data_IF_484517901019
#
_entry.id   IF_484517901019
#
_cell.length_a   1.000
_cell.length_b   1.000
_cell.length_c   1.000
_cell.angle_alpha   90.00
_cell.angle_beta   90.00
_cell.angle_gamma   90.00
#
_symmetry.space_group_name_H-M   'P 1'
#
loop_
_entity.id
_entity.type
_entity.pdbx_description
1 polymer ?
#
# COMPACT_ATOMS: atom_id res chain seq x y z
N UNK A 1 -6.34 -30.42 49.63
CA UNK A 1 -5.00 -30.84 49.08
C UNK A 1 -5.73 -29.10 48.19
N UNK A 2 -4.69 -27.41 47.67
CA UNK A 2 -4.77 -27.23 47.41
C UNK A 2 -5.07 -26.90 45.74
N UNK A 3 -5.68 -26.62 45.29
CA UNK A 3 -5.58 -26.14 43.44
C UNK A 3 -4.63 -24.63 43.63
N UNK A 4 -4.13 -24.39 42.76
CA UNK A 4 -3.46 -22.85 42.95
C UNK A 4 -4.29 -22.41 42.04
N UNK A 5 -5.04 -20.88 42.52
CA UNK A 5 -5.51 -20.40 41.19
C UNK A 5 -4.58 -19.36 40.13
N UNK A 6 -4.90 -19.77 39.16
CA UNK A 6 -4.16 -19.07 37.70
C UNK A 6 -5.09 -17.95 36.97
N UNK A 7 -4.87 -16.96 37.25
CA UNK A 7 -5.38 -15.87 36.27
C UNK A 7 -4.20 -15.74 35.29
N UNK A 8 -4.91 -16.61 34.30
CA UNK A 8 -4.27 -15.66 32.83
C UNK A 8 -5.36 -14.21 32.51
N UNK A 9 -4.69 -12.90 32.65
CA UNK A 9 -5.05 -11.93 32.37
C UNK A 9 -4.78 -11.77 31.21
N UNK A 10 -5.30 -12.21 29.89
CA UNK A 10 -5.37 -11.77 28.50
C UNK A 10 -6.31 -10.65 28.63
N UNK A 11 -5.41 -9.46 28.66
CA UNK A 11 -5.86 -8.40 28.53
C UNK A 11 -4.10 -7.69 27.95
N UNK A 12 -3.73 -7.50 26.67
CA UNK A 12 -3.16 -5.80 26.16
C UNK A 12 -2.42 -5.96 24.84
N UNK A 13 -2.58 -7.61 24.45
CA UNK A 13 -1.97 -7.51 23.21
C UNK A 13 -2.85 -7.20 22.03
N UNK A 14 -4.05 -7.52 22.60
CA UNK A 14 -5.15 -7.65 20.93
C UNK A 14 -5.24 -6.11 20.89
N UNK A 15 -5.23 -5.14 21.93
CA UNK A 15 -5.67 -3.76 21.79
C UNK A 15 -4.45 -3.30 21.13
N UNK A 16 -3.06 -3.48 21.71
CA UNK A 16 -2.18 -2.50 21.09
C UNK A 16 -1.80 -3.08 19.50
N UNK A 17 -1.95 -4.38 19.16
CA UNK A 17 -1.80 -5.19 17.75
C UNK A 17 -2.98 -4.21 17.09
N UNK A 18 -3.77 -4.45 17.73
CA UNK A 18 -5.36 -3.62 16.54
C UNK A 18 -5.41 -1.85 16.15
N UNK A 19 -4.53 -1.24 17.40
CA UNK A 19 -4.45 0.21 17.26
C UNK A 19 -2.88 -0.02 16.80
N UNK A 20 -1.93 -0.45 16.48
CA UNK A 20 -0.62 -0.63 15.52
C UNK A 20 -1.26 -0.91 13.72
N UNK A 21 -1.72 -1.94 13.78
CA UNK A 21 -1.87 -2.21 12.81
C UNK A 21 -2.99 -1.01 11.69
N UNK A 22 -3.73 -0.45 12.71
CA UNK A 22 -4.18 0.31 12.10
C UNK A 22 -3.91 1.72 12.09
N UNK A 23 -2.93 1.97 12.56
CA UNK A 23 -1.77 2.94 12.36
C UNK A 23 -1.06 2.52 10.84
N UNK A 24 -0.48 1.44 11.08
CA UNK A 24 0.03 0.82 9.71
C UNK A 24 -0.92 1.06 8.54
N UNK A 25 -2.33 1.02 8.14
CA UNK A 25 -3.05 0.93 7.05
C UNK A 25 -3.20 2.46 7.20
N UNK A 26 -3.49 3.79 7.78
CA UNK A 26 -3.77 4.56 7.67
C UNK A 26 -1.78 5.28 6.89
N UNK A 27 -1.12 4.40 7.46
CA UNK A 27 0.19 5.30 6.31
C UNK A 27 0.35 4.54 5.24
N UNK A 28 -0.54 3.51 4.94
CA UNK A 28 -0.47 3.33 3.52
C UNK A 28 -1.24 4.42 2.66
N UNK A 29 -2.39 4.85 3.26
CA UNK A 29 -3.62 5.35 2.92
C UNK A 29 -2.81 6.64 2.60
N UNK A 30 -2.19 7.16 3.28
CA UNK A 30 -1.68 8.51 3.20
C UNK A 30 -0.51 8.60 2.57
N UNK A 31 0.28 7.10 2.59
CA UNK A 31 1.10 7.36 1.11
C UNK A 31 0.68 7.38 -0.08
N UNK A 32 -0.79 6.87 -0.51
CA UNK A 32 -1.43 6.31 -1.69
C UNK A 32 -2.01 7.86 -2.03
N UNK A 33 -2.52 8.77 -0.87
CA UNK A 33 -3.19 9.59 -1.10
C UNK A 33 -2.10 10.64 -1.63
N UNK A 34 -0.87 11.00 -1.05
CA UNK A 34 0.41 11.52 -1.45
C UNK A 34 0.92 11.08 -3.27
N UNK A 35 0.67 10.22 -3.56
CA UNK A 35 1.33 9.93 -4.35
C UNK A 35 0.35 10.08 -5.97
N UNK A 36 -1.18 10.02 -5.88
CA UNK A 36 -1.66 10.52 -6.81
C UNK A 36 -1.71 11.75 -7.53
N UNK A 37 -0.95 12.85 -6.70
CA UNK A 37 -0.85 13.78 -7.20
C UNK A 37 0.69 14.11 -7.07
N UNK A 38 1.41 14.55 -8.41
CA UNK A 38 2.37 14.79 -8.59
C UNK A 38 3.35 16.04 -7.88
N UNK A 39 2.32 17.13 -7.43
CA UNK A 39 2.39 17.62 -6.59
C UNK A 39 2.55 17.61 -5.16
N UNK A 40 2.08 16.77 -4.58
CA UNK A 40 1.93 16.38 -3.20
C UNK A 40 3.02 15.32 -3.10
N UNK A 41 3.71 14.77 -3.94
CA UNK A 41 4.44 13.46 -4.02
C UNK A 41 5.56 13.64 -2.99
N UNK A 42 6.42 15.32 -2.69
CA UNK A 42 7.14 15.31 -1.87
C UNK A 42 6.95 15.09 -0.15
N UNK A 43 5.63 15.27 -0.08
CA UNK A 43 4.97 15.31 1.01
C UNK A 43 5.35 13.44 1.31
N UNK A 44 5.61 12.47 1.08
CA UNK A 44 5.83 11.03 1.12
C UNK A 44 7.54 11.03 1.97
N UNK A 45 8.40 12.13 1.97
CA UNK A 45 9.69 11.93 2.71
C UNK A 45 9.53 11.19 3.66
N UNK A 46 9.07 12.24 4.83
CA UNK A 46 9.00 11.88 6.47
C UNK A 46 8.47 10.12 6.45
N UNK A 47 7.75 9.88 5.27
CA UNK A 47 6.77 8.63 5.77
C UNK A 47 7.75 7.34 5.28
N UNK A 48 9.10 7.54 4.65
CA UNK A 48 9.74 6.34 4.49
C UNK A 48 10.52 6.43 5.46
N UNK A 49 11.14 5.33 5.42
CA UNK A 49 12.85 4.91 6.03
C UNK A 49 13.57 5.09 5.46
N UNK A 50 14.93 5.88 5.15
CA UNK A 50 16.12 5.73 4.69
C UNK A 50 16.45 4.65 3.73
N UNK A 51 16.78 3.66 4.18
CA UNK A 51 16.86 2.19 3.54
C UNK A 51 15.82 2.20 2.80
N UNK A 52 14.74 2.60 2.68
CA UNK A 52 13.24 2.20 1.72
C UNK A 52 13.93 1.34 0.69
N UNK A 53 13.51 0.13 0.09
CA UNK A 53 13.32 -0.90 -0.33
C UNK A 53 11.85 -1.18 -1.77
N UNK A 54 12.51 -0.86 -3.19
CA UNK A 54 11.23 -1.17 -3.70
C UNK A 54 11.69 -2.23 -4.58
N UNK A 55 10.67 -3.34 -4.78
CA UNK A 55 10.55 -4.36 -5.20
C UNK A 55 10.07 -4.39 -6.82
N UNK A 56 9.17 -3.00 -6.85
CA UNK A 56 8.80 -3.21 -8.56
C UNK A 56 9.90 -2.78 -9.70
N UNK A 57 10.40 -3.41 -10.63
CA UNK A 57 11.08 -3.59 -11.48
C UNK A 57 11.45 -2.33 -12.32
N UNK A 58 10.44 -1.43 -12.17
CA UNK A 58 10.37 0.08 -13.05
C UNK A 58 10.47 0.97 -12.21
N UNK A 59 10.74 0.92 -10.40
CA UNK A 59 11.76 1.65 -9.90
C UNK A 59 12.67 1.29 -9.30
N UNK A 60 13.75 2.17 -9.25
CA UNK A 60 14.39 2.09 -8.34
C UNK A 60 14.17 2.46 -6.70
N UNK A 61 14.76 1.72 -5.82
CA UNK A 61 14.92 1.89 -4.60
C UNK A 61 15.35 3.50 -3.87
N UNK A 62 14.92 4.01 -2.77
CA UNK A 62 14.93 5.33 -2.55
C UNK A 62 13.46 6.52 -2.70
N UNK A 63 13.49 7.28 -1.73
CA UNK A 63 11.96 8.13 -1.63
C UNK A 63 12.26 8.89 -3.42
N UNK A 64 13.40 9.48 -3.75
CA UNK A 64 13.95 9.98 -4.98
C UNK A 64 13.12 9.60 -5.96
N UNK A 65 13.41 7.87 -6.05
CA UNK A 65 12.89 7.46 -7.09
C UNK A 65 11.44 7.31 -7.06
N UNK A 66 10.61 6.79 -5.95
CA UNK A 66 9.42 7.06 -5.89
C UNK A 66 8.88 8.52 -6.51
N UNK A 67 9.33 9.34 -5.68
CA UNK A 67 8.61 10.81 -6.53
C UNK A 67 8.72 10.91 -7.72
N UNK A 68 10.19 11.28 -8.28
CA UNK A 68 10.17 10.76 -9.71
C UNK A 68 9.08 10.04 -10.84
N UNK A 69 9.09 8.93 -9.76
CA UNK A 69 7.60 8.16 -10.96
C UNK A 69 6.30 8.57 -10.99
N UNK A 70 5.81 9.15 -10.29
CA UNK A 70 5.09 9.65 -9.90
C UNK A 70 4.55 10.58 -11.47
N UNK A 71 5.86 11.44 -12.08
CA UNK A 71 5.46 12.65 -13.05
C UNK A 71 6.23 11.96 -14.15
N UNK A 72 6.32 10.03 -14.35
CA UNK A 72 6.33 9.43 -15.40
C UNK A 72 4.83 9.18 -16.59
N UNK A 73 5.03 8.97 -17.72
CA UNK A 73 3.67 8.54 -18.54
C UNK A 73 2.93 7.12 -17.87
N UNK A 74 4.13 6.51 -17.51
CA UNK A 74 3.47 5.17 -16.93
C UNK A 74 2.78 5.33 -15.48
N UNK A 75 2.90 6.14 -14.33
CA UNK A 75 1.92 6.63 -13.07
C UNK A 75 1.09 7.83 -13.61
N UNK A 76 0.99 7.89 -14.66
CA UNK A 76 -0.34 8.79 -15.41
C UNK A 76 -1.02 7.70 -15.68
N UNK A 77 -0.93 6.42 -16.79
CA UNK A 77 -1.49 5.52 -17.10
C UNK A 77 -2.32 4.81 -16.17
N UNK A 78 -1.50 4.49 -14.80
CA UNK A 78 -1.74 3.61 -13.96
C UNK A 78 -3.12 4.43 -13.07
N UNK A 79 -2.61 5.85 -12.77
CA UNK A 79 -3.98 6.75 -12.29
C UNK A 79 -4.95 7.30 -13.29
N UNK A 80 -4.84 6.87 -14.49
CA UNK A 80 -6.28 6.56 -15.10
C UNK A 80 -7.05 5.39 -14.76
N UNK A 81 -6.69 4.13 -14.88
CA UNK A 81 -7.14 3.18 -14.65
C UNK A 81 -7.35 2.83 -13.37
N UNK A 82 -7.37 4.02 -12.63
CA UNK A 82 -8.24 4.11 -10.72
C UNK A 82 -9.01 4.60 -10.55
N UNK A 83 -9.45 5.95 -12.01
CA UNK A 83 -10.54 6.86 -11.56
C UNK A 83 -11.90 6.56 -12.20
N UNK A 84 -12.90 6.91 -11.68
CA UNK A 84 -13.04 7.26 -10.24
C UNK A 84 -13.37 5.11 -9.77
N UNK A 85 -12.14 5.28 -8.76
CA UNK A 85 -12.51 3.88 -7.88
C UNK A 85 -13.69 3.11 -7.57
N UNK A 86 -14.38 2.23 -8.29
CA UNK A 86 -15.77 2.30 -7.74
C UNK A 86 -16.11 1.41 -6.65
N UNK A 87 -14.98 1.39 -5.95
CA UNK A 87 -15.09 0.78 -4.64
C UNK A 87 -13.74 1.72 -3.83
N UNK A 88 -13.73 1.59 -2.48
CA UNK A 88 -12.85 1.77 -1.43
C UNK A 88 -11.58 0.90 -1.75
N UNK A 89 -10.36 1.14 -1.42
CA UNK A 89 -9.39 -0.32 -0.97
C UNK A 89 -9.60 -1.28 0.03
N UNK A 90 -9.26 -2.31 -0.32
CA UNK A 90 -9.46 -3.32 1.01
C UNK A 90 -8.05 -3.09 1.33
N UNK A 91 -8.02 -3.43 3.05
CA UNK A 91 -6.41 -3.33 3.46
C UNK A 91 -6.45 -4.23 4.39
N UNK A 92 -5.41 -5.45 4.50
CA UNK A 92 -5.06 -6.38 5.58
C UNK A 92 -4.42 -6.49 6.37
N UNK A 93 -3.76 -6.07 7.53
CA UNK A 93 -2.26 -5.98 8.45
C UNK A 93 -2.31 -6.78 9.48
N UNK A 94 -1.33 -7.37 9.41
CA UNK A 94 -0.88 -8.76 10.01
C UNK A 94 0.96 -7.92 10.17
N UNK A 95 1.10 -7.92 12.05
CA UNK A 95 2.47 -7.37 12.60
C UNK A 95 2.70 -6.40 11.31
N UNK A 96 3.89 -6.31 11.26
CA UNK A 96 4.39 -5.01 10.75
C UNK A 96 4.37 -4.84 9.22
N UNK A 97 3.23 -5.92 8.52
CA UNK A 97 3.09 -6.06 7.45
C UNK A 97 1.37 -5.19 7.07
N UNK A 98 1.06 -4.46 5.72
CA UNK A 98 -0.04 -3.97 5.23
C UNK A 98 -0.24 -4.44 3.58
N UNK A 99 -1.12 -5.32 3.51
CA UNK A 99 -1.56 -5.53 2.26
C UNK A 99 -2.62 -4.53 1.81
N UNK A 100 -2.49 -3.96 0.75
CA UNK A 100 -3.56 -3.29 -0.11
C UNK A 100 -4.19 -3.79 -1.40
N UNK A 101 -5.59 -3.80 -1.62
CA UNK A 101 -6.20 -4.35 -3.02
C UNK A 101 -7.08 -3.43 -3.44
N UNK A 102 -6.74 -3.00 -4.39
CA UNK A 102 -7.39 -1.91 -5.11
C UNK A 102 -8.36 -2.51 -6.38
N UNK A 103 -9.17 -2.08 -6.56
CA UNK A 103 -10.19 -2.07 -7.94
C UNK A 103 -9.74 -1.37 -8.92
N UNK A 104 -9.52 -1.54 -10.10
CA UNK A 104 -9.21 -1.07 -11.53
C UNK A 104 -9.97 -1.99 -12.45
N UNK A 105 -11.01 -0.77 -12.68
CA UNK A 105 -12.03 -0.62 -14.03
C UNK A 105 -11.51 -0.88 -15.24
N UNK A 106 -11.12 -1.77 -15.95
CA UNK A 106 -10.41 -2.10 -17.48
C UNK A 106 -11.89 -2.29 -18.68
N UNK A 107 -11.83 -1.61 -19.68
CA UNK A 107 -11.78 -2.02 -21.13
C UNK A 107 -12.44 -3.41 -21.31
N UNK A 108 -13.49 -4.06 -21.35
CA UNK A 108 -13.71 -5.73 -22.27
C UNK A 108 -12.74 -5.83 -23.46
N UNK A 109 -11.96 -6.78 -23.60
CA UNK A 109 -11.34 -6.12 -24.93
C UNK A 109 -12.24 -7.43 -25.77
N UNK A 110 -13.66 -7.81 -25.48
CA UNK A 110 -14.09 -8.04 -26.06
C UNK A 110 -15.18 -7.16 -27.04
N UNK A 111 -15.84 -6.08 -25.70
CA UNK A 111 -16.99 -5.22 -25.98
C UNK A 111 -16.35 -3.98 -25.43
N UNK A 112 -15.65 -3.09 -26.53
CA UNK A 112 -15.28 -2.04 -25.88
C UNK A 112 -16.39 -0.74 -25.36
N UNK A 113 -17.92 -1.04 -25.48
CA UNK A 113 -18.73 -0.04 -24.59
C UNK A 113 -19.23 -0.84 -23.14
N UNK A 114 -18.51 -2.18 -22.72
CA UNK A 114 -18.26 -2.57 -21.46
C UNK A 114 -17.34 -2.71 -20.86
N UNK A 115 -17.19 -2.47 -19.64
CA UNK A 115 -16.12 -2.60 -18.33
C UNK A 115 -16.33 -3.86 -17.40
N UNK A 116 -14.66 -4.41 -17.18
CA UNK A 116 -14.65 -5.58 -16.11
C UNK A 116 -13.73 -4.86 -15.04
N UNK A 117 -13.67 -5.26 -13.70
CA UNK A 117 -12.82 -5.15 -12.90
C UNK A 117 -11.81 -5.89 -13.00
N UNK A 118 -10.73 -5.54 -12.65
CA UNK A 118 -9.13 -6.41 -12.14
C UNK A 118 -8.94 -5.50 -10.71
N UNK A 119 -7.89 -6.06 -10.17
CA UNK A 119 -7.34 -5.92 -8.78
C UNK A 119 -6.50 -6.10 -8.96
N UNK A 120 -5.56 -4.85 -8.33
CA UNK A 120 -3.81 -4.74 -8.26
C UNK A 120 -3.96 -4.91 -6.66
N UNK A 121 -2.96 -5.87 -6.44
CA UNK A 121 -2.23 -5.82 -5.00
C UNK A 121 -0.85 -4.59 -4.65
N UNK A 122 -0.78 -3.87 -3.41
CA UNK A 122 0.48 -3.43 -3.10
C UNK A 122 0.52 -4.34 -1.80
N UNK A 123 1.90 -4.58 -1.20
CA UNK A 123 2.24 -4.77 -0.11
C UNK A 123 3.47 -4.00 0.44
N UNK A 124 3.68 -3.93 1.58
CA UNK A 124 3.94 -2.75 2.20
C UNK A 124 4.61 -3.54 4.07
N UNK A 125 5.88 -3.21 4.11
CA UNK A 125 6.40 -3.60 5.16
C UNK A 125 6.65 -2.25 6.42
N UNK A 126 5.92 -2.30 7.19
CA UNK A 126 6.52 -1.32 8.13
C UNK A 126 8.10 -0.80 9.03
N UNK A 127 8.41 -0.12 9.73
CA UNK A 127 9.69 -0.47 10.71
C UNK A 127 9.25 1.07 11.35
N UNK A 128 9.59 0.78 12.53
CA UNK A 128 9.33 2.09 13.42
C UNK A 128 8.29 3.28 12.47
N UNK A 129 6.97 2.87 12.55
CA UNK A 129 6.54 4.26 11.93
C UNK A 129 6.28 4.55 10.64
N UNK A 130 7.19 3.89 9.91
CA UNK A 130 7.40 4.44 8.61
C UNK A 130 7.41 3.20 7.72
N UNK A 131 7.24 3.26 6.20
CA UNK A 131 7.21 2.57 5.19
C UNK A 131 8.88 1.74 5.07
N UNK A 132 9.04 1.11 5.38
CA UNK A 132 10.86 0.29 4.73
C UNK A 132 10.45 -0.10 3.50
N UNK A 133 9.92 -0.84 3.41
CA UNK A 133 9.50 -1.87 1.48
C UNK A 133 8.30 -1.90 1.11
N UNK A 134 8.27 -2.66 0.05
CA UNK A 134 7.70 -2.63 -1.01
C UNK A 134 7.55 -3.70 -2.04
N UNK A 135 6.08 -4.39 -2.38
CA UNK A 135 6.28 -5.08 -3.34
C UNK A 135 4.87 -5.27 -4.26
N UNK A 136 4.40 -4.87 -5.55
CA UNK A 136 3.27 -4.98 -5.79
C UNK A 136 3.74 -6.16 -7.08
N UNK A 137 3.10 -6.57 -7.98
CA UNK A 137 2.78 -7.32 -9.30
C UNK A 137 3.60 -6.81 -10.74
N UNK A 138 3.77 -5.35 -10.58
CA UNK A 138 4.24 -5.18 -11.73
C UNK A 138 5.48 -5.71 -12.61
N UNK A 139 5.30 -6.01 -13.90
CA UNK A 139 6.22 -6.44 -14.37
C UNK A 139 7.08 -4.94 -15.56
N UNK A 140 8.38 -5.25 -15.83
CA UNK A 140 9.45 -4.68 -16.44
C UNK A 140 8.35 -4.08 -17.35
N UNK A 141 8.20 -3.14 -18.13
CA UNK A 141 7.82 -2.33 -19.12
C UNK A 141 8.30 -2.53 -19.95
N UNK A 142 8.15 -3.02 -21.15
CA UNK A 142 9.01 -2.98 -22.83
C UNK A 142 8.47 -1.02 -22.79
N UNK A 143 10.01 -0.83 -23.62
CA UNK A 143 9.73 0.23 -24.22
C UNK A 143 9.79 0.43 -25.24
#
# INVERSE_FOLDING_TARGET
>A
MTTPDHPFHLADASSTAGTQQQANKELVLKMMSLLVNPDTAEQVRPLLTESYIQHNPNIASGVDSIIAFTRTPEAARARQNMRPASAPPVLIAEGDKVVMMLVRELPDPQDPSRTYNSYWFDMWRVEDGKLAEHWDGALKETR
#
